data_IF_074419837448
#
_entry.id   IF_074419837448
#
_cell.length_a   1.000
_cell.length_b   1.000
_cell.length_c   1.000
_cell.angle_alpha   90.00
_cell.angle_beta   90.00
_cell.angle_gamma   90.00
#
_symmetry.space_group_name_H-M   'P 1'
#
loop_
_entity.id
_entity.type
_entity.pdbx_description
1 polymer ?
#
# COMPACT_ATOMS: atom_id res chain seq x y z
N UNK A 1 -13.63 -60.52 -32.03
CA UNK A 1 -14.62 -61.50 -31.96
C UNK A 1 -15.22 -61.87 -30.53
N UNK A 2 -16.16 -61.30 -29.54
CA UNK A 2 -17.46 -60.78 -29.72
C UNK A 2 -17.52 -59.88 -29.17
N UNK A 3 -18.08 -58.36 -29.85
CA UNK A 3 -19.25 -58.17 -29.68
C UNK A 3 -20.43 -58.71 -28.75
N UNK A 4 -21.76 -57.94 -27.83
CA UNK A 4 -22.21 -56.51 -27.75
C UNK A 4 -22.98 -56.61 -26.48
N UNK A 5 -23.91 -55.83 -26.21
CA UNK A 5 -24.12 -54.01 -26.32
C UNK A 5 -24.57 -53.59 -24.84
N UNK A 6 -24.39 -51.90 -24.85
CA UNK A 6 -25.54 -50.99 -24.62
C UNK A 6 -26.52 -51.12 -23.46
N UNK A 7 -26.92 -50.51 -22.65
CA UNK A 7 -27.64 -49.40 -22.56
C UNK A 7 -27.60 -48.15 -21.71
N UNK A 8 -28.31 -47.27 -22.52
CA UNK A 8 -28.43 -45.59 -22.26
C UNK A 8 -29.53 -45.36 -21.36
N UNK A 9 -29.34 -44.32 -20.65
CA UNK A 9 -31.02 -43.85 -19.82
C UNK A 9 -30.74 -42.37 -19.88
N UNK A 10 -31.96 -41.81 -20.64
CA UNK A 10 -32.28 -40.49 -20.58
C UNK A 10 -33.42 -40.07 -20.00
N UNK A 11 -33.89 -39.01 -19.88
CA UNK A 11 -34.90 -38.12 -19.32
C UNK A 11 -35.41 -38.06 -17.48
N UNK A 12 -35.84 -37.10 -17.10
CA UNK A 12 -36.88 -35.78 -17.89
C UNK A 12 -37.01 -34.76 -17.28
N UNK A 13 -37.11 -33.65 -17.48
CA UNK A 13 -37.68 -31.80 -17.25
C UNK A 13 -39.54 -31.73 -17.21
N UNK A 14 -39.91 -31.58 -16.22
CA UNK A 14 -41.01 -31.63 -16.46
C UNK A 14 -41.26 -29.98 -15.48
N UNK A 15 -42.10 -29.02 -16.51
CA UNK A 15 -42.52 -27.55 -16.40
C UNK A 15 -44.01 -27.99 -15.96
N UNK A 16 -44.05 -27.35 -15.57
CA UNK A 16 -45.87 -26.87 -15.24
C UNK A 16 -46.35 -25.26 -15.15
N UNK A 17 -47.10 -24.60 -16.19
CA UNK A 17 -48.03 -23.53 -16.43
C UNK A 17 -49.49 -23.68 -16.04
N UNK A 18 -50.14 -22.41 -16.03
CA UNK A 18 -51.69 -22.24 -15.98
C UNK A 18 -52.63 -22.30 -14.68
N UNK A 19 -52.99 -21.68 -14.34
CA UNK A 19 -53.94 -20.69 -14.48
C UNK A 19 -55.03 -20.36 -13.92
N UNK A 20 -55.67 -19.10 -13.38
CA UNK A 20 -56.64 -18.19 -13.77
C UNK A 20 -57.59 -18.03 -13.07
N UNK A 21 -57.96 -16.89 -12.66
CA UNK A 21 -59.51 -16.19 -12.13
C UNK A 21 -60.12 -16.58 -11.11
N UNK A 22 -60.48 -15.41 -10.21
CA UNK A 22 -61.54 -14.62 -10.79
C UNK A 22 -62.21 -13.73 -10.04
N UNK A 23 -62.70 -12.34 -10.63
CA UNK A 23 -63.44 -11.04 -10.30
C UNK A 23 -64.46 -11.11 -8.56
N UNK A 24 -63.86 -9.91 -7.79
CA UNK A 24 -64.71 -9.14 -7.24
C UNK A 24 -65.19 -7.65 -6.76
N UNK A 25 -65.42 -6.54 -7.73
CA UNK A 25 -65.47 -5.68 -7.24
C UNK A 25 -66.36 -5.26 -5.94
N UNK A 26 -65.50 -4.02 -5.19
CA UNK A 26 -66.12 -2.94 -4.71
C UNK A 26 -65.47 -1.37 -4.68
N UNK A 27 -65.69 -0.53 -4.69
CA UNK A 27 -65.08 0.86 -4.77
C UNK A 27 -66.01 1.30 -3.56
N UNK A 28 -65.75 3.05 -3.11
CA UNK A 28 -64.78 3.38 -2.57
C UNK A 28 -65.03 3.99 -1.27
N UNK A 29 -63.82 4.26 -0.45
CA UNK A 29 -64.16 5.59 0.59
C UNK A 29 -62.84 6.56 0.57
N UNK A 30 -62.94 7.75 0.06
CA UNK A 30 -61.82 9.19 0.04
C UNK A 30 -61.56 9.41 1.32
N UNK A 31 -60.53 10.13 1.46
CA UNK A 31 -59.21 11.02 2.21
C UNK A 31 -58.48 10.11 3.16
N UNK A 32 -57.14 10.17 2.32
CA UNK A 32 -56.16 10.56 3.10
C UNK A 32 -54.89 10.43 2.23
N UNK A 33 -54.54 11.71 1.01
CA UNK A 33 -53.48 11.96 0.38
C UNK A 33 -52.50 12.46 1.09
N UNK A 34 -51.36 11.68 1.17
CA UNK A 34 -50.15 11.75 1.33
C UNK A 34 -49.55 11.04 0.20
N UNK A 35 -49.09 12.14 -0.56
CA UNK A 35 -48.13 11.65 -2.07
C UNK A 35 -46.75 11.57 -1.31
N UNK A 36 -46.62 9.97 -1.27
CA UNK A 36 -45.15 9.68 -1.40
C UNK A 36 -44.82 9.15 -2.36
N UNK A 37 -44.57 10.57 -3.77
CA UNK A 37 -43.78 9.94 -4.98
C UNK A 37 -42.45 8.88 -5.02
N UNK A 38 -43.08 7.77 -5.03
CA UNK A 38 -42.64 6.60 -5.32
C UNK A 38 -41.64 6.58 -7.07
N UNK A 39 -40.62 7.64 -6.66
CA UNK A 39 -39.88 7.59 -7.78
C UNK A 39 -38.98 6.53 -7.71
N UNK A 40 -38.77 5.79 -8.72
CA UNK A 40 -38.62 4.49 -9.62
C UNK A 40 -37.51 4.77 -10.00
N UNK A 41 -36.10 4.76 -9.18
CA UNK A 41 -34.47 4.96 -9.24
C UNK A 41 -33.85 3.92 -10.80
N UNK A 42 -34.15 3.93 -11.72
CA UNK A 42 -33.62 3.23 -12.36
C UNK A 42 -32.13 2.98 -12.26
N UNK A 43 -31.35 1.12 -11.86
CA UNK A 43 -30.21 1.17 -11.59
C UNK A 43 -29.11 1.77 -12.50
N UNK A 44 -29.20 2.10 -13.59
CA UNK A 44 -28.46 2.53 -15.16
C UNK A 44 -28.25 4.02 -14.87
N UNK A 45 -28.90 4.74 -14.03
CA UNK A 45 -27.93 6.14 -13.81
C UNK A 45 -26.95 6.48 -13.21
N UNK A 46 -26.10 6.03 -13.94
CA UNK A 46 -24.61 6.75 -13.25
C UNK A 46 -24.42 8.10 -13.79
N UNK A 47 -24.52 8.86 -12.78
CA UNK A 47 -24.26 10.23 -12.73
C UNK A 47 -22.50 9.96 -13.07
N UNK A 48 -22.18 11.17 -14.06
CA UNK A 48 -20.64 10.96 -14.62
C UNK A 48 -20.13 11.88 -13.29
N UNK A 49 -19.69 10.86 -12.47
CA UNK A 49 -18.30 11.71 -11.29
C UNK A 49 -17.64 12.38 -12.37
N UNK A 50 -17.29 13.59 -12.00
CA UNK A 50 -16.72 14.54 -12.61
C UNK A 50 -15.08 13.77 -12.97
N UNK A 51 -14.68 13.63 -14.47
CA UNK A 51 -13.83 13.52 -14.92
C UNK A 51 -12.48 14.52 -14.11
N UNK A 52 -11.75 13.94 -13.57
CA UNK A 52 -10.64 14.45 -12.98
C UNK A 52 -9.57 15.10 -13.81
N UNK A 53 -10.25 16.70 -14.40
CA UNK A 53 -9.33 16.62 -15.47
C UNK A 53 -7.65 16.47 -15.56
N UNK A 54 -7.08 15.32 -15.82
CA UNK A 54 -5.90 15.24 -16.15
C UNK A 54 -5.18 15.56 -16.75
N UNK A 55 -4.60 16.88 -16.29
CA UNK A 55 -3.59 18.17 -17.14
C UNK A 55 -2.67 17.14 -17.81
N UNK A 56 -2.81 17.90 -18.84
CA UNK A 56 -1.78 17.53 -20.28
C UNK A 56 -0.75 17.42 -19.56
N UNK A 57 0.49 17.07 -20.20
CA UNK A 57 2.22 17.35 -19.57
C UNK A 57 2.33 18.40 -19.83
N UNK A 58 2.06 19.55 -21.26
CA UNK A 58 2.50 20.53 -20.96
C UNK A 58 1.77 21.29 -19.95
N UNK A 59 0.53 21.42 -19.88
CA UNK A 59 -0.09 22.46 -18.82
C UNK A 59 0.51 22.14 -17.44
N UNK A 60 0.87 21.01 -17.44
CA UNK A 60 1.45 20.64 -16.07
C UNK A 60 3.01 21.34 -16.04
N UNK A 61 4.00 21.27 -16.89
CA UNK A 61 5.03 21.93 -17.13
C UNK A 61 5.04 23.22 -17.10
N UNK A 62 3.69 23.86 -17.94
CA UNK A 62 3.64 25.38 -17.67
C UNK A 62 3.27 25.97 -16.01
N UNK A 63 2.82 25.03 -15.48
CA UNK A 63 2.36 25.36 -13.77
C UNK A 63 3.59 25.36 -13.17
N UNK A 64 4.64 23.93 -13.98
CA UNK A 64 5.83 23.87 -12.84
C UNK A 64 6.46 25.09 -13.04
N UNK A 65 6.44 25.66 -14.14
CA UNK A 65 7.32 26.91 -14.67
C UNK A 65 6.92 28.06 -14.08
N UNK A 66 5.86 28.22 -14.29
CA UNK A 66 5.22 29.49 -13.24
C UNK A 66 5.04 29.50 -12.00
N UNK A 67 5.30 28.11 -11.00
CA UNK A 67 5.76 27.77 -9.70
C UNK A 67 7.17 28.14 -9.38
N UNK A 68 7.49 27.93 -10.65
CA UNK A 68 8.97 28.01 -10.19
C UNK A 68 9.73 29.44 -10.33
N UNK A 69 8.82 30.15 -11.08
CA UNK A 69 9.25 31.89 -11.18
C UNK A 69 8.68 32.42 -9.57
N UNK A 70 7.36 31.67 -9.91
CA UNK A 70 6.93 32.33 -8.12
C UNK A 70 8.22 32.05 -6.63
N UNK A 71 8.35 30.90 -7.06
CA UNK A 71 9.54 31.08 -5.68
C UNK A 71 10.65 31.80 -5.75
N UNK A 72 11.30 31.62 -7.17
CA UNK A 72 12.49 32.50 -7.32
C UNK A 72 12.02 34.11 -7.03
N UNK A 73 11.24 34.74 -7.66
CA UNK A 73 10.41 35.94 -6.87
C UNK A 73 10.49 36.33 -5.61
N UNK A 74 9.46 35.11 -4.65
CA UNK A 74 9.30 35.23 -3.67
C UNK A 74 10.79 35.25 -2.73
N UNK A 75 12.12 34.04 -2.95
CA UNK A 75 13.08 34.35 -2.59
C UNK A 75 13.88 35.41 -2.80
N UNK A 76 13.62 36.46 -3.73
CA UNK A 76 14.37 37.65 -4.13
C UNK A 76 13.73 38.82 -3.17
N UNK A 77 12.32 38.99 -3.35
CA UNK A 77 11.39 40.01 -2.88
C UNK A 77 11.77 39.73 -0.87
N UNK A 78 11.68 38.40 -0.18
CA UNK A 78 11.95 38.21 1.25
C UNK A 78 13.02 38.45 2.30
N UNK A 79 14.51 38.23 0.81
CA UNK A 79 15.70 38.55 1.04
C UNK A 79 16.15 39.63 0.94
N UNK A 80 14.74 40.98 0.48
CA UNK A 80 15.00 41.95 0.61
C UNK A 80 15.01 42.94 1.95
N UNK A 81 15.91 43.40 3.05
CA UNK A 81 15.79 43.67 4.31
C UNK A 81 14.56 44.54 4.09
N UNK A 82 13.57 44.26 5.30
CA UNK A 82 12.52 44.90 5.76
C UNK A 82 10.78 44.33 5.51
N UNK A 83 10.90 43.62 4.88
CA UNK A 83 9.62 43.03 4.14
C UNK A 83 8.64 42.17 4.80
N UNK A 84 7.65 42.70 4.75
CA UNK A 84 6.81 41.81 5.91
C UNK A 84 6.38 40.21 4.83
N UNK A 85 6.78 39.37 5.88
CA UNK A 85 6.55 38.10 5.56
C UNK A 85 5.03 37.59 5.19
N UNK A 86 4.12 38.37 6.11
CA UNK A 86 2.80 37.76 5.58
C UNK A 86 2.30 38.30 4.49
N UNK A 87 2.48 39.79 4.47
CA UNK A 87 2.52 40.30 2.77
C UNK A 87 2.86 39.85 1.70
N UNK A 88 4.04 39.02 1.82
CA UNK A 88 4.81 38.89 1.12
C UNK A 88 4.09 37.53 0.21
N UNK A 89 3.99 36.84 1.66
CA UNK A 89 3.46 34.63 1.20
C UNK A 89 2.08 35.07 0.59
N UNK A 90 1.12 36.38 0.62
CA UNK A 90 -0.58 35.76 0.60
C UNK A 90 -0.68 36.75 -0.55
N UNK A 91 0.83 37.36 -1.12
CA UNK A 91 0.72 37.52 -2.44
C UNK A 91 0.72 36.59 -3.52
N UNK A 92 1.82 35.99 -3.06
CA UNK A 92 2.37 34.74 -3.80
C UNK A 92 1.41 33.38 -3.97
N UNK A 93 0.87 33.34 -2.73
CA UNK A 93 -0.58 32.32 -2.51
C UNK A 93 -1.40 32.36 -3.58
N UNK A 94 -1.16 33.16 -3.51
CA UNK A 94 -2.90 34.32 -4.52
C UNK A 94 -2.77 34.19 -5.87
N UNK A 95 -1.50 34.29 -6.53
CA UNK A 95 -0.84 34.16 -7.71
C UNK A 95 -0.77 32.75 -8.18
N UNK A 96 -0.88 31.87 -7.42
CA UNK A 96 -0.97 30.07 -7.64
C UNK A 96 -2.07 29.33 -7.44
N UNK A 97 -2.77 29.93 -6.44
CA UNK A 97 -4.12 29.04 -5.95
C UNK A 97 -4.97 29.93 -6.65
N UNK A 98 -5.93 29.21 -7.81
CA UNK A 98 -7.12 29.89 -8.56
C UNK A 98 -8.67 30.88 -7.57
N UNK A 99 -8.77 31.34 -7.33
CA UNK A 99 -9.95 31.96 -6.51
C UNK A 99 -10.52 31.62 -5.71
N UNK A 100 -10.59 30.19 -5.62
CA UNK A 100 -11.35 29.60 -4.48
C UNK A 100 -10.58 28.90 -3.26
N UNK A 101 -9.50 29.08 -2.98
CA UNK A 101 -8.73 28.34 -2.03
C UNK A 101 -8.15 29.89 -0.64
N UNK A 102 -8.67 30.06 0.67
CA UNK A 102 -8.37 30.22 1.39
C UNK A 102 -7.21 30.62 1.47
N UNK A 103 -6.10 31.34 1.33
CA UNK A 103 -4.76 32.05 2.18
C UNK A 103 -4.87 31.74 3.20
N UNK A 104 -4.23 30.53 3.96
CA UNK A 104 -4.01 30.55 5.51
C UNK A 104 -2.73 30.53 6.27
N UNK A 105 -2.58 31.83 6.87
CA UNK A 105 -1.59 31.83 7.39
C UNK A 105 -2.17 32.08 9.15
N UNK A 106 -0.57 30.80 9.59
CA UNK A 106 -0.83 30.40 10.87
C UNK A 106 0.49 30.88 11.32
N UNK A 107 0.55 31.74 12.80
CA UNK A 107 1.54 32.08 13.47
C UNK A 107 1.72 31.11 14.99
N UNK A 108 2.91 30.26 15.14
CA UNK A 108 2.89 29.52 16.24
C UNK A 108 3.70 30.36 16.86
N UNK A 109 3.08 30.92 18.42
CA UNK A 109 3.81 32.07 19.15
C UNK A 109 4.64 30.61 20.44
N UNK A 110 4.04 29.51 20.45
CA UNK A 110 4.83 28.40 21.10
C UNK A 110 6.01 27.38 20.14
N UNK A 111 6.86 27.36 20.46
CA UNK A 111 7.72 26.89 20.20
C UNK A 111 7.32 25.42 20.00
N UNK A 112 7.28 25.04 18.75
CA UNK A 112 6.52 23.12 18.23
C UNK A 112 7.70 22.27 18.36
N UNK A 113 7.42 21.33 18.55
CA UNK A 113 8.17 19.29 19.19
C UNK A 113 7.67 19.09 17.91
N UNK A 114 8.55 18.44 17.48
CA UNK A 114 8.34 17.39 16.36
C UNK A 114 7.36 16.17 16.69
N UNK A 115 7.45 16.03 18.21
CA UNK A 115 6.94 14.93 19.32
C UNK A 115 5.19 15.68 19.24
N UNK A 116 5.26 16.99 19.13
CA UNK A 116 3.67 17.58 19.41
C UNK A 116 3.90 18.60 18.47
N UNK A 117 3.59 18.48 17.07
CA UNK A 117 3.49 18.97 15.99
C UNK A 117 1.66 19.53 16.29
N UNK A 118 1.61 20.98 15.46
CA UNK A 118 -0.10 20.98 15.72
C UNK A 118 -0.95 19.93 14.77
N UNK A 119 -2.07 19.60 15.27
CA UNK A 119 -2.79 18.20 14.83
C UNK A 119 -3.52 18.62 13.66
N UNK A 120 -3.69 19.60 13.33
CA UNK A 120 -3.70 19.84 11.65
C UNK A 120 -3.04 19.54 10.93
N UNK A 121 -1.47 19.60 11.06
CA UNK A 121 0.06 19.48 9.96
C UNK A 121 0.41 17.70 10.82
N UNK A 122 0.07 17.31 11.88
CA UNK A 122 1.25 16.28 11.84
C UNK A 122 1.26 14.77 11.44
N UNK A 123 0.11 15.23 10.73
CA UNK A 123 0.07 14.20 8.92
C UNK A 123 1.00 14.24 8.18
N UNK A 124 1.62 15.58 7.95
CA UNK A 124 1.99 16.32 6.79
C UNK A 124 3.94 16.17 7.19
N UNK A 125 4.53 14.48 6.98
CA UNK A 125 5.47 14.37 7.58
C UNK A 125 6.65 15.03 6.74
N UNK A 126 6.13 15.46 5.66
CA UNK A 126 7.18 16.54 4.60
C UNK A 126 6.97 17.97 5.34
N UNK A 127 6.32 18.38 5.52
CA UNK A 127 6.22 19.63 6.14
C UNK A 127 7.16 19.73 7.35
N UNK A 128 6.45 18.57 8.35
CA UNK A 128 7.66 18.25 9.34
C UNK A 128 9.26 18.43 9.36
N UNK A 129 9.52 17.53 8.78
CA UNK A 129 10.97 17.65 8.29
C UNK A 129 11.61 18.69 7.22
N UNK A 130 10.76 19.71 6.86
CA UNK A 130 11.50 20.94 6.38
C UNK A 130 11.77 21.96 7.40
N UNK A 131 10.49 22.30 8.10
CA UNK A 131 10.46 22.81 9.38
C UNK A 131 11.49 22.89 10.27
N UNK A 132 11.74 21.51 10.88
CA UNK A 132 13.17 21.05 11.49
C UNK A 132 14.39 20.97 10.88
N UNK A 133 15.03 21.59 9.46
CA UNK A 133 15.60 21.33 8.81
C UNK A 133 16.03 22.97 8.04
N UNK A 134 15.40 24.24 8.94
CA UNK A 134 15.47 25.58 9.05
C UNK A 134 16.60 26.05 10.16
N UNK A 135 17.69 26.83 9.94
CA UNK A 135 17.95 27.58 10.77
C UNK A 135 18.82 28.92 10.60
N UNK A 136 18.76 29.53 11.58
CA UNK A 136 18.60 31.34 11.99
C UNK A 136 19.60 31.85 10.88
N UNK A 137 20.62 31.38 10.26
CA UNK A 137 21.92 31.86 9.93
C UNK A 137 22.00 31.54 8.20
N UNK A 138 22.04 30.58 7.55
CA UNK A 138 21.50 30.17 6.54
C UNK A 138 20.44 29.95 5.48
N UNK A 139 19.00 29.78 6.32
CA UNK A 139 18.04 29.16 5.82
C UNK A 139 16.85 29.50 6.64
N UNK A 140 16.39 30.92 7.11
CA UNK A 140 15.44 31.35 7.68
C UNK A 140 13.78 31.40 7.21
N UNK A 141 13.81 30.90 6.01
CA UNK A 141 12.70 30.81 5.44
C UNK A 141 13.00 29.64 4.52
N UNK A 142 12.07 28.89 4.46
CA UNK A 142 11.61 27.39 3.34
C UNK A 142 10.53 27.91 2.45
N UNK A 143 10.60 27.88 1.43
CA UNK A 143 9.12 26.99 0.54
C UNK A 143 9.48 25.87 -0.68
N UNK A 144 8.31 25.24 -0.68
CA UNK A 144 8.24 23.78 -0.77
C UNK A 144 6.63 23.53 -1.35
N UNK A 145 6.55 22.25 -2.22
CA UNK A 145 5.20 22.10 -2.39
C UNK A 145 5.20 20.24 -1.56
N UNK A 146 4.33 20.38 -0.99
CA UNK A 146 3.76 19.28 -0.59
C UNK A 146 2.21 18.50 -1.58
N UNK A 147 1.93 17.57 -0.95
CA UNK A 147 0.59 16.89 -1.30
C UNK A 147 -0.54 17.89 -0.98
N UNK A 148 -0.50 18.57 0.02
CA UNK A 148 -1.51 19.28 0.68
C UNK A 148 -1.33 20.71 -0.35
N UNK A 149 -0.68 21.22 -0.48
CA UNK A 149 -0.46 22.33 -0.92
C UNK A 149 1.00 22.82 -0.81
N UNK A 150 0.99 24.31 -1.29
CA UNK A 150 1.97 25.23 -1.36
C UNK A 150 2.88 25.62 0.20
N UNK A 151 3.80 25.68 0.63
CA UNK A 151 4.26 26.37 1.86
C UNK A 151 4.73 26.91 2.01
N UNK A 152 5.08 27.94 2.03
CA UNK A 152 5.94 29.42 2.93
C UNK A 152 5.82 29.48 4.18
N UNK A 153 7.18 28.71 5.20
CA UNK A 153 7.56 29.38 6.24
C UNK A 153 8.98 29.69 6.71
N UNK A 154 8.75 30.30 7.48
CA UNK A 154 9.85 31.41 8.31
C UNK A 154 9.80 31.20 9.86
N UNK A 155 10.87 30.98 9.81
CA UNK A 155 11.76 30.31 11.33
C UNK A 155 11.82 31.80 12.15
N UNK A 156 11.17 32.10 13.31
CA UNK A 156 11.11 33.06 14.12
C UNK A 156 11.94 32.97 15.30
N UNK A 157 11.76 31.99 15.83
CA UNK A 157 12.80 31.32 16.57
C UNK A 157 13.06 30.30 17.04
N UNK A 158 14.23 29.80 16.99
CA UNK A 158 14.98 28.18 17.98
C UNK A 158 14.75 28.69 19.41
N UNK A 159 14.05 27.90 20.26
CA UNK A 159 14.32 27.69 21.92
C UNK A 159 14.88 26.07 22.04
N UNK A 160 15.99 26.60 22.66
CA UNK A 160 16.37 24.95 23.23
C UNK A 160 15.71 24.35 24.44
N UNK A 161 16.13 22.92 23.79
CA UNK A 161 14.91 22.13 24.68
C UNK A 161 15.47 22.09 26.42
N UNK A 162 14.54 22.74 27.00
CA UNK A 162 14.50 22.88 28.15
C UNK A 162 14.36 21.37 29.21
N UNK A 163 15.63 20.70 29.90
CA UNK A 163 16.01 19.23 30.10
C UNK A 163 14.26 19.44 31.34
N UNK A 164 13.54 17.94 31.02
CA UNK A 164 12.76 18.02 31.55
C UNK A 164 13.41 17.28 33.07
N UNK A 165 12.35 18.05 34.42
CA UNK A 165 12.80 17.73 35.73
C UNK A 165 12.69 15.99 35.81
N UNK A 166 13.72 15.91 36.86
CA UNK A 166 13.85 14.39 37.56
C UNK A 166 12.76 13.70 37.77
N UNK A 167 11.63 14.74 37.91
CA UNK A 167 10.44 14.28 38.54
C UNK A 167 9.61 13.77 37.59
N UNK A 168 9.16 14.22 36.39
CA UNK A 168 8.80 14.05 35.13
C UNK A 168 9.38 12.95 34.36
N UNK A 169 10.63 13.34 34.10
CA UNK A 169 11.12 11.79 33.34
C UNK A 169 11.04 10.28 34.28
N UNK A 170 10.95 10.69 35.37
CA UNK A 170 11.14 9.87 36.32
C UNK A 170 9.74 8.62 36.29
N UNK A 171 9.07 9.67 36.28
CA UNK A 171 7.12 9.04 35.98
C UNK A 171 7.21 8.27 34.59
N UNK A 172 7.80 9.06 33.72
CA UNK A 172 7.66 8.40 32.37
C UNK A 172 8.71 7.56 32.00
N UNK A 173 9.57 7.36 32.89
CA UNK A 173 10.69 5.88 32.69
C UNK A 173 9.84 5.01 33.51
N UNK A 174 9.06 5.00 34.80
CA UNK A 174 8.47 4.21 35.48
C UNK A 174 7.28 3.60 34.50
N UNK A 175 6.96 4.60 33.67
CA UNK A 175 5.68 4.03 33.05
C UNK A 175 6.26 3.26 31.69
N UNK A 176 7.22 3.57 31.41
CA UNK A 176 7.90 2.73 29.96
C UNK A 176 8.68 1.49 30.94
N UNK A 177 8.66 1.77 31.90
CA UNK A 177 9.39 0.34 32.43
C UNK A 177 8.45 -0.75 33.14
N UNK A 178 7.21 -0.43 33.08
CA UNK A 178 6.32 -1.10 33.32
C UNK A 178 5.14 -1.87 32.16
N UNK A 179 5.59 -1.06 31.39
CA UNK A 179 5.12 -1.20 29.68
C UNK A 179 5.72 -2.47 29.48
N UNK A 180 7.77 -2.23 29.19
CA UNK A 180 8.60 -3.49 29.39
C UNK A 180 8.26 -4.65 29.67
N UNK A 181 8.03 -4.85 31.57
CA UNK A 181 7.62 -5.42 32.17
C UNK A 181 6.29 -6.58 31.78
N UNK A 182 5.70 -5.79 30.99
CA UNK A 182 4.43 -6.17 31.22
C UNK A 182 4.60 -6.93 29.85
N UNK A 183 5.15 -6.51 28.45
CA UNK A 183 5.79 -7.20 27.38
C UNK A 183 6.48 -8.58 27.85
N UNK A 184 7.24 -8.34 28.46
CA UNK A 184 8.15 -9.36 29.42
C UNK A 184 7.27 -10.55 29.44
N UNK A 185 6.76 -10.50 30.12
CA UNK A 185 5.43 -11.26 31.09
C UNK A 185 5.10 -12.25 29.94
N UNK A 186 4.42 -11.04 28.99
CA UNK A 186 3.46 -11.81 27.50
C UNK A 186 3.89 -12.86 26.78
N UNK A 187 5.40 -12.25 26.90
CA UNK A 187 6.36 -13.05 25.53
C UNK A 187 6.69 -14.90 26.89
N UNK A 188 6.82 -14.31 28.43
CA UNK A 188 7.03 -15.33 28.69
C UNK A 188 5.69 -16.45 28.70
N UNK A 189 4.29 -15.59 29.09
CA UNK A 189 3.69 -16.85 29.19
C UNK A 189 3.24 -16.99 27.66
N UNK A 190 3.09 -16.47 26.79
CA UNK A 190 3.52 -17.29 25.05
C UNK A 190 4.25 -18.05 24.87
N UNK A 191 5.43 -18.04 25.50
CA UNK A 191 6.96 -18.84 25.79
C UNK A 191 6.32 -20.06 25.88
N UNK A 192 5.80 -19.97 27.14
CA UNK A 192 5.31 -21.64 28.36
C UNK A 192 4.06 -21.88 26.97
N UNK A 193 2.95 -21.16 27.13
CA UNK A 193 1.73 -22.24 26.14
C UNK A 193 2.52 -22.25 25.06
N UNK A 194 3.26 -22.69 23.93
CA UNK A 194 3.65 -22.97 23.15
C UNK A 194 4.84 -24.45 23.54
N UNK A 195 5.59 -23.71 24.68
CA UNK A 195 5.95 -25.18 24.96
C UNK A 195 5.08 -26.78 25.22
N UNK A 196 3.42 -25.77 25.80
CA UNK A 196 2.97 -26.64 26.34
C UNK A 196 1.74 -27.47 25.14
N UNK A 197 1.49 -26.52 24.41
CA UNK A 197 1.02 -27.25 23.25
C UNK A 197 1.82 -27.87 22.23
N UNK A 198 2.95 -27.75 21.73
CA UNK A 198 3.74 -28.23 21.14
C UNK A 198 3.95 -29.35 21.42
N UNK A 199 4.19 -29.68 22.76
CA UNK A 199 4.49 -31.13 23.36
C UNK A 199 2.94 -32.12 23.84
N UNK A 200 1.70 -31.50 23.29
CA UNK A 200 0.65 -31.81 22.96
C UNK A 200 0.11 -32.64 22.19
N UNK A 201 0.73 -31.90 20.70
CA UNK A 201 0.50 -32.18 19.59
C UNK A 201 1.16 -33.43 18.91
N UNK A 202 2.77 -33.85 19.60
CA UNK A 202 3.29 -35.20 18.84
C UNK A 202 2.87 -36.30 18.61
N UNK A 203 1.79 -36.59 19.55
CA UNK A 203 1.01 -37.72 19.45
C UNK A 203 -0.69 -37.49 20.14
N UNK A 204 -1.20 -36.56 19.78
CA UNK A 204 -2.20 -36.60 20.60
C UNK A 204 -3.16 -35.57 20.18
N UNK A 205 -4.62 -35.32 20.47
CA UNK A 205 -5.21 -34.46 20.12
C UNK A 205 -5.53 -33.05 19.51
N UNK A 206 -6.28 -32.66 18.42
CA UNK A 206 -6.22 -31.49 17.85
C UNK A 206 -6.16 -30.62 18.33
N UNK A 207 -5.34 -29.75 17.95
CA UNK A 207 -4.50 -28.33 18.78
C UNK A 207 -5.31 -27.37 19.34
N UNK A 208 -7.09 -27.57 18.95
CA UNK A 208 -8.25 -27.18 19.57
C UNK A 208 -8.05 -27.72 21.01
N UNK A 209 -8.24 -28.92 20.97
CA UNK A 209 -8.32 -30.04 22.49
C UNK A 209 -7.42 -29.96 23.15
N UNK A 210 -6.40 -29.61 22.65
CA UNK A 210 -5.10 -29.07 23.47
C UNK A 210 -4.79 -27.69 24.07
N UNK A 211 -5.25 -26.74 23.35
CA UNK A 211 -5.26 -25.34 24.21
C UNK A 211 -6.49 -25.18 24.58
N UNK A 212 -8.03 -25.61 24.53
CA UNK A 212 -8.79 -25.74 25.58
C UNK A 212 -8.69 -26.55 27.07
N UNK A 213 -7.99 -27.34 26.93
CA UNK A 213 -7.41 -28.33 28.18
C UNK A 213 -6.47 -27.34 28.90
N UNK A 214 -5.89 -26.41 28.24
CA UNK A 214 -4.84 -25.41 29.21
C UNK A 214 -5.25 -24.42 29.20
N UNK A 215 -6.84 -24.17 28.69
CA UNK A 215 -7.47 -22.72 29.38
C UNK A 215 -7.57 -21.71 27.94
N UNK A 216 -6.88 -21.81 26.98
CA UNK A 216 -6.53 -21.32 25.95
C UNK A 216 -8.09 -21.02 24.95
N UNK A 217 -8.26 -19.76 24.80
CA UNK A 217 -9.28 -19.31 23.50
C UNK A 217 -8.84 -19.98 22.06
N UNK A 218 -9.17 -20.75 20.92
CA UNK A 218 -8.40 -21.03 19.80
C UNK A 218 -9.68 -20.25 18.59
N UNK A 219 -8.91 -19.47 18.20
CA UNK A 219 -9.86 -18.49 16.98
C UNK A 219 -9.34 -19.09 15.29
N UNK A 220 -10.05 -19.72 14.41
CA UNK A 220 -9.29 -20.25 13.30
C UNK A 220 -10.13 -19.17 12.15
N UNK A 221 -9.17 -18.61 11.50
CA UNK A 221 -8.65 -17.96 10.33
C UNK A 221 -8.28 -18.60 9.08
N UNK A 222 -9.04 -18.49 8.33
CA UNK A 222 -8.58 -18.55 6.43
C UNK A 222 -7.32 -17.53 6.22
N UNK A 223 -6.47 -17.49 5.99
CA UNK A 223 -5.36 -16.67 5.63
C UNK A 223 -5.09 -16.47 4.27
N UNK A 224 -5.48 -15.24 3.56
CA UNK A 224 -4.92 -15.25 2.16
C UNK A 224 -4.31 -14.05 1.52
N UNK A 225 -3.00 -13.86 0.98
CA UNK A 225 -2.55 -12.51 1.17
C UNK A 225 -2.89 -11.51 0.66
N UNK A 226 -4.00 -11.77 -0.25
CA UNK A 226 -5.20 -10.69 -1.03
C UNK A 226 -5.82 -10.41 -0.09
N UNK A 227 -6.83 -11.20 0.88
CA UNK A 227 -7.73 -11.10 1.98
C UNK A 227 -7.38 -11.05 3.24
N UNK A 228 -6.76 -10.52 3.92
CA UNK A 228 -6.09 -10.78 5.02
C UNK A 228 -7.04 -10.58 6.01
N UNK A 229 -7.35 -11.33 7.32
CA UNK A 229 -8.22 -10.75 8.67
C UNK A 229 -7.98 -9.49 8.67
N UNK A 230 -9.45 -9.05 9.50
CA UNK A 230 -9.09 -7.47 9.68
C UNK A 230 -8.27 -7.43 11.17
N UNK A 231 -7.58 -6.43 10.62
CA UNK A 231 -6.85 -6.40 11.99
C UNK A 231 -7.38 -5.76 13.69
N UNK A 232 -8.68 -5.50 13.43
CA UNK A 232 -9.51 -6.14 14.64
C UNK A 232 -9.71 -7.32 15.49
N UNK A 233 -9.27 -8.11 14.48
CA UNK A 233 -9.61 -9.65 15.06
C UNK A 233 -8.10 -10.17 14.90
N UNK A 234 -7.11 -10.07 14.57
CA UNK A 234 -6.04 -10.77 14.48
C UNK A 234 -4.80 -9.50 13.86
N UNK A 235 -3.49 -9.31 14.47
CA UNK A 235 -2.95 -8.35 13.85
C UNK A 235 -2.31 -9.10 12.87
N UNK A 236 -2.70 -8.31 11.50
CA UNK A 236 -2.20 -9.14 10.16
C UNK A 236 -1.15 -8.87 10.17
N UNK A 237 -0.04 -8.09 10.48
CA UNK A 237 1.40 -8.17 10.01
C UNK A 237 2.46 -8.96 11.36
N UNK A 238 2.03 -9.43 12.41
CA UNK A 238 1.99 -10.71 13.06
C UNK A 238 2.01 -11.78 12.42
N UNK A 239 0.68 -11.96 11.60
CA UNK A 239 0.28 -13.39 10.92
C UNK A 239 0.83 -13.80 10.20
N UNK A 240 1.13 -12.08 8.83
CA UNK A 240 2.30 -12.44 8.03
C UNK A 240 3.47 -12.86 8.33
N UNK A 241 4.01 -12.49 8.79
CA UNK A 241 5.24 -12.98 9.70
C UNK A 241 5.05 -13.94 10.38
N UNK A 242 4.18 -14.74 10.52
CA UNK A 242 4.35 -16.43 11.17
C UNK A 242 3.61 -17.43 9.98
N UNK A 243 3.21 -16.68 8.84
CA UNK A 243 3.15 -17.50 7.88
C UNK A 243 4.35 -17.63 6.69
N UNK A 244 4.69 -16.45 6.17
CA UNK A 244 5.68 -16.03 5.45
C UNK A 244 6.77 -16.55 5.41
N UNK A 245 7.20 -15.75 7.41
CA UNK A 245 8.29 -15.67 7.78
C UNK A 245 9.19 -14.19 7.80
N UNK A 246 10.31 -13.58 8.22
CA UNK A 246 11.09 -12.36 8.04
C UNK A 246 11.95 -12.29 6.88
N UNK A 247 11.85 -11.35 5.91
CA UNK A 247 13.23 -10.92 5.30
C UNK A 247 14.22 -9.83 5.55
N UNK A 248 15.09 -10.20 6.49
CA UNK A 248 16.06 -9.16 7.07
C UNK A 248 16.32 -7.98 5.48
N UNK A 249 15.31 -6.55 6.33
CA UNK A 249 16.03 -5.61 5.63
C UNK A 249 17.22 -4.75 5.87
N UNK A 250 17.39 -5.45 7.25
CA UNK A 250 18.84 -4.67 8.08
C UNK A 250 20.24 -5.48 7.99
N UNK A 251 21.21 -4.87 8.27
CA UNK A 251 22.60 -6.08 8.04
C UNK A 251 22.46 -6.90 9.55
N UNK A 252 21.74 -6.80 10.46
CA UNK A 252 21.38 -7.00 11.80
C UNK A 252 20.51 -7.88 12.03
N UNK A 253 19.29 -8.39 11.01
CA UNK A 253 18.21 -9.06 11.19
C UNK A 253 18.86 -10.41 10.11
N UNK A 254 17.74 -11.66 10.75
CA UNK A 254 18.24 -12.74 10.31
C UNK A 254 16.97 -12.93 9.09
N UNK A 255 17.21 -13.75 7.81
CA UNK A 255 15.68 -14.03 7.42
C UNK A 255 15.52 -14.88 7.77
N UNK A 256 14.48 -15.09 8.94
CA UNK A 256 13.25 -16.53 9.10
C UNK A 256 12.65 -17.06 7.96
N UNK A 257 12.37 -18.01 7.85
CA UNK A 257 11.08 -18.54 7.03
C UNK A 257 9.99 -18.69 8.01
N UNK A 258 9.22 -18.83 7.07
CA UNK A 258 7.87 -19.00 7.97
C UNK A 258 7.58 -19.97 8.24
N UNK A 259 6.16 -20.46 9.62
CA UNK A 259 6.19 -21.22 9.91
C UNK A 259 5.43 -22.53 8.51
N UNK A 260 5.89 -23.77 9.43
CA UNK A 260 5.30 -25.11 8.45
C UNK A 260 3.97 -25.61 9.21
N UNK A 261 3.52 -26.22 7.65
CA UNK A 261 2.27 -26.69 8.49
C UNK A 261 2.49 -27.66 9.35
N UNK A 262 1.31 -28.21 10.60
CA UNK A 262 1.71 -28.75 11.53
C UNK A 262 2.10 -28.26 12.78
N UNK A 263 2.78 -27.16 12.75
CA UNK A 263 3.58 -26.42 13.69
C UNK A 263 3.38 -25.36 14.10
N UNK A 264 3.66 -25.09 15.58
CA UNK A 264 3.42 -23.67 16.08
C UNK A 264 4.56 -22.50 15.72
N UNK A 265 4.31 -21.66 15.35
CA UNK A 265 5.30 -20.50 15.30
C UNK A 265 6.16 -20.60 16.52
N UNK A 266 7.27 -19.58 15.88
CA UNK A 266 8.09 -18.80 17.32
C UNK A 266 6.96 -17.79 17.67
N UNK A 267 7.16 -17.24 19.19
CA UNK A 267 7.15 -16.33 19.70
C UNK A 267 7.08 -15.07 18.91
N UNK A 268 5.64 -14.22 18.59
CA UNK A 268 5.71 -12.84 17.68
C UNK A 268 5.45 -11.87 18.69
N UNK A 269 6.07 -10.88 19.16
CA UNK A 269 5.93 -9.73 19.79
C UNK A 269 5.94 -8.41 19.01
N UNK A 270 4.91 -7.95 18.93
CA UNK A 270 4.73 -6.16 18.96
C UNK A 270 4.79 -5.12 19.99
N UNK A 271 4.95 -3.53 20.02
CA UNK A 271 4.86 -3.33 21.00
C UNK A 271 3.50 -2.94 21.88
N UNK A 272 2.27 -3.42 21.52
CA UNK A 272 1.42 -3.62 22.37
C UNK A 272 0.40 -4.99 22.66
N UNK A 273 1.74 -6.14 22.26
CA UNK A 273 1.61 -7.32 22.57
C UNK A 273 1.95 -8.71 21.88
N UNK A 274 1.48 -9.70 22.02
CA UNK A 274 2.38 -11.06 21.09
C UNK A 274 1.26 -11.83 20.94
N UNK A 275 1.54 -12.94 20.38
CA UNK A 275 0.91 -13.69 19.46
C UNK A 275 1.43 -15.32 19.12
N UNK A 276 1.05 -16.39 19.14
CA UNK A 276 1.49 -17.33 18.52
C UNK A 276 0.28 -18.36 18.03
N UNK A 277 0.99 -18.65 16.68
CA UNK A 277 -0.04 -19.04 15.43
C UNK A 277 0.17 -20.52 15.13
N UNK A 278 -0.73 -21.01 15.01
CA UNK A 278 -0.61 -22.99 14.54
C UNK A 278 -0.77 -22.83 13.20
N UNK A 279 0.06 -23.50 12.41
CA UNK A 279 -0.33 -23.53 10.92
C UNK A 279 -1.01 -24.77 10.47
N UNK A 280 -1.98 -25.20 10.50
CA UNK A 280 -2.76 -26.41 9.98
C UNK A 280 -2.13 -27.00 8.69
N UNK A 281 -2.93 -26.34 8.03
CA UNK A 281 -2.74 -26.78 6.66
C UNK A 281 -1.71 -25.45 5.57
N UNK A 282 -0.68 -25.69 4.65
CA UNK A 282 -0.73 -24.83 3.35
C UNK A 282 -0.81 -25.40 1.92
N UNK A 283 -2.11 -24.96 1.38
CA UNK A 283 -2.88 -24.93 0.22
C UNK A 283 -1.70 -23.64 -0.75
N UNK A 284 -1.13 -24.03 -2.05
CA UNK A 284 -0.96 -23.63 -3.22
C UNK A 284 -2.57 -23.55 -3.58
N UNK A 285 -3.33 -22.96 -4.37
CA UNK A 285 -4.43 -22.56 -4.86
C UNK A 285 -3.85 -23.10 -6.12
N UNK A 286 -4.51 -24.10 -7.22
CA UNK A 286 -4.25 -24.08 -8.29
C UNK A 286 -4.94 -22.60 -9.47
N UNK A 287 -3.54 -22.73 -9.80
CA UNK A 287 -4.12 -21.12 -10.87
C UNK A 287 -4.72 -21.94 -12.12
N UNK A 288 -5.89 -21.72 -11.94
CA UNK A 288 -6.39 -22.12 -13.41
C UNK A 288 -5.81 -21.47 -15.07
N UNK A 289 -4.83 -21.08 -14.83
CA UNK A 289 -4.25 -20.01 -15.59
C UNK A 289 -2.52 -20.62 -15.81
N UNK A 290 -2.37 -21.59 -14.74
CA UNK A 290 -0.44 -21.21 -14.41
C UNK A 290 -0.18 -22.19 -15.61
N UNK A 291 -0.69 -23.19 -16.34
CA UNK A 291 -0.48 -23.72 -17.68
C UNK A 291 0.05 -22.71 -18.45
N UNK A 292 -1.12 -22.02 -18.73
CA UNK A 292 -0.93 -20.93 -20.14
C UNK A 292 0.27 -19.86 -19.87
N UNK A 293 -0.23 -19.24 -18.37
CA UNK A 293 1.59 -18.55 -17.74
C UNK A 293 2.48 -19.18 -17.94
N UNK A 294 2.90 -20.69 -17.72
CA UNK A 294 4.04 -21.42 -17.96
C UNK A 294 4.67 -21.62 -19.60
N UNK A 295 3.72 -21.56 -20.03
CA UNK A 295 3.51 -21.46 -21.58
C UNK A 295 4.56 -20.11 -22.08
N UNK A 296 3.37 -19.10 -22.24
CA UNK A 296 4.27 -18.04 -21.60
C UNK A 296 5.39 -17.64 -21.40
N UNK A 297 6.02 -17.84 -20.43
CA UNK A 297 7.12 -17.68 -20.00
C UNK A 297 8.37 -18.50 -20.00
N UNK A 298 7.84 -19.59 -20.92
CA UNK A 298 8.43 -20.41 -21.34
C UNK A 298 8.99 -20.13 -23.25
N UNK A 299 8.27 -19.76 -23.69
CA UNK A 299 7.92 -18.43 -25.35
C UNK A 299 9.40 -17.79 -25.19
N UNK A 300 8.60 -17.00 -24.16
CA UNK A 300 9.59 -15.87 -23.86
C UNK A 300 11.24 -15.89 -23.53
N UNK A 301 11.57 -17.09 -22.69
CA UNK A 301 12.49 -17.56 -22.13
C UNK A 301 13.50 -17.62 -23.98
N UNK A 302 12.71 -18.95 -24.41
CA UNK A 302 12.76 -19.34 -25.78
C UNK A 302 13.43 -18.26 -26.91
N UNK A 303 12.64 -17.39 -27.17
CA UNK A 303 12.55 -16.13 -27.31
C UNK A 303 14.02 -15.45 -27.54
N UNK A 304 14.06 -15.19 -26.32
CA UNK A 304 15.62 -14.43 -25.69
C UNK A 304 16.47 -14.81 -25.87
N UNK A 305 16.73 -17.07 -25.51
CA UNK A 305 17.57 -17.48 -25.89
C UNK A 305 17.62 -17.43 -27.43
N UNK A 306 16.94 -17.36 -28.31
CA UNK A 306 17.09 -17.51 -29.85
C UNK A 306 18.07 -16.55 -30.10
N UNK A 307 17.11 -15.25 -29.98
CA UNK A 307 17.97 -13.68 -29.94
C UNK A 307 19.51 -13.87 -29.86
N UNK A 308 19.69 -14.32 -28.59
CA UNK A 308 21.46 -13.89 -27.86
C UNK A 308 21.81 -14.94 -28.69
N UNK A 309 21.93 -16.67 -29.09
CA UNK A 309 22.43 -17.13 -29.85
C UNK A 309 22.81 -16.73 -31.31
N UNK A 310 21.40 -16.17 -32.46
CA UNK A 310 21.48 -15.53 -33.47
C UNK A 310 22.51 -14.18 -33.20
N UNK A 311 22.34 -13.57 -32.03
CA UNK A 311 23.09 -12.21 -31.81
C UNK A 311 25.20 -12.66 -31.81
N UNK A 312 25.37 -13.47 -31.32
CA UNK A 312 26.54 -14.68 -30.87
C UNK A 312 27.21 -15.09 -32.39
N UNK A 313 26.16 -15.70 -32.80
CA UNK A 313 26.11 -16.00 -34.06
C UNK A 313 27.01 -15.01 -35.44
N UNK A 314 26.15 -14.06 -35.12
CA UNK A 314 26.56 -12.81 -35.98
C UNK A 314 27.86 -12.54 -35.94
N UNK A 315 28.31 -12.02 -34.37
CA UNK A 315 29.42 -11.68 -34.29
C UNK A 315 30.22 -12.41 -34.35
N UNK A 316 30.06 -13.92 -34.15
CA UNK A 316 31.37 -14.91 -34.85
C UNK A 316 31.57 -14.27 -36.13
N UNK A 317 30.59 -14.60 -37.11
CA UNK A 317 30.48 -14.40 -38.62
C UNK A 317 31.08 -12.95 -38.69
N UNK A 318 30.78 -12.51 -38.27
CA UNK A 318 31.41 -10.69 -38.57
C UNK A 318 32.75 -10.23 -38.33
N UNK A 319 33.45 -11.51 -37.39
CA UNK A 319 34.86 -11.46 -37.23
C UNK A 319 35.68 -12.52 -38.21
N UNK A 320 34.73 -13.61 -38.79
CA UNK A 320 35.22 -14.25 -39.48
C UNK A 320 35.72 -13.96 -41.32
N UNK A 321 34.40 -12.76 -41.33
CA UNK A 321 34.51 -12.06 -42.69
C UNK A 321 36.01 -11.96 -43.15
N UNK A 322 36.92 -12.44 -44.26
CA UNK A 322 37.71 -11.82 -44.45
C UNK A 322 38.20 -10.68 -45.08
N UNK A 323 39.17 -10.06 -44.96
CA UNK A 323 39.36 -8.76 -45.32
C UNK A 323 39.09 -7.97 -46.73
N UNK A 324 39.33 -9.57 -47.43
CA UNK A 324 38.96 -9.57 -48.95
C UNK A 324 37.39 -9.30 -48.91
N UNK A 325 36.24 -10.02 -48.02
CA UNK A 325 35.51 -9.76 -48.07
C UNK A 325 34.62 -8.71 -48.19
N UNK A 326 35.27 -8.42 -47.20
CA UNK A 326 35.22 -6.56 -46.56
C UNK A 326 35.50 -5.92 -47.43
N UNK A 327 36.79 -5.79 -48.63
CA UNK A 327 37.38 -4.70 -49.27
C UNK A 327 36.31 -4.99 -50.74
N UNK A 328 35.69 -6.33 -51.31
CA UNK A 328 34.78 -6.10 -52.38
C UNK A 328 33.36 -5.67 -51.61
N UNK A 329 33.20 -5.44 -50.76
CA UNK A 329 31.84 -4.71 -49.90
C UNK A 329 31.88 -3.57 -50.01
N UNK A 330 33.08 -2.93 -49.50
CA UNK A 330 33.53 -1.39 -49.96
C UNK A 330 33.68 -0.98 -51.10
N UNK A 331 34.27 -1.71 -52.22
CA UNK A 331 34.49 -1.72 -53.61
C UNK A 331 32.93 -1.58 -54.22
N UNK A 332 32.03 -2.20 -53.92
CA UNK A 332 30.68 -2.20 -54.51
C UNK A 332 29.89 -1.27 -53.81
N UNK A 333 29.74 -0.74 -53.12
CA UNK A 333 29.63 0.48 -52.11
C UNK A 333 29.85 1.37 -52.49
N UNK A 334 31.36 2.00 -52.97
CA UNK A 334 31.95 2.87 -53.80
C UNK A 334 31.43 2.87 -54.84
N UNK A 335 31.17 1.97 -55.97
CA UNK A 335 30.94 1.79 -57.53
C UNK A 335 29.20 2.64 -57.47
N UNK A 336 28.68 1.85 -56.61
CA UNK A 336 27.05 2.45 -56.32
C UNK A 336 26.54 4.14 -56.07
N UNK A 337 27.99 4.51 -55.38
CA UNK A 337 28.18 5.68 -55.29
C UNK A 337 28.28 6.68 -56.14
N UNK A 338 29.01 6.38 -57.14
CA UNK A 338 29.78 6.93 -58.72
C UNK A 338 29.02 6.23 -59.65
N UNK A 339 28.27 5.42 -59.61
CA UNK A 339 26.89 5.79 -60.59
C UNK A 339 25.59 6.97 -60.48
#
# INVERSE_FOLDING_TARGET
>A
VTEEPVSEEELTVETQEEGSSDEGAEKPNEAAIIEEENTTEDPAKVEPKEEVKVMTPQEREALLTKFANTIKSFNKEINANGSDFSAISARYVGAVSGDDKPVEYQKFETAVDRENFPEELKENTQLIGRVFNLDKQENPVANFKTIDGFWFVRLIEIVEPTPMNFDEAKDILKEKMIAEKSLDKIQADLDEAKNKLSSSTADGPTIKAAAEKNGYTVSRYSYNLKTPPADSEVDSELLRRAVLGTIATKSDETTKPGTIAGKISETLMDTDGGMIVYIAEKSLKSNPLETEVKREISSRIRKQNIDLRFRSWLKEQRKDISAESRNLYLKLRAARNSA
#
